data_IF_663196094921
#
_entry.id   IF_663196094921
#
_cell.length_a   1.000
_cell.length_b   1.000
_cell.length_c   1.000
_cell.angle_alpha   90.00
_cell.angle_beta   90.00
_cell.angle_gamma   90.00
#
_symmetry.space_group_name_H-M   'P 1'
#
loop_
_entity.id
_entity.type
_entity.pdbx_description
1 polymer ?
#
# COMPACT_ATOMS: atom_id res chain seq x y z
N UNK A 1 -14.38 -5.00 -2.83
CA UNK A 1 -13.77 -3.75 -3.90
C UNK A 1 -13.50 -4.48 -5.12
N UNK A 2 -14.14 -3.77 -6.04
CA UNK A 2 -14.29 -3.94 -7.25
C UNK A 2 -13.63 -3.48 -8.12
N UNK A 3 -12.81 -3.84 -9.12
CA UNK A 3 -11.96 -3.10 -10.44
C UNK A 3 -13.10 -1.65 -11.15
N UNK A 4 -13.07 -0.58 -10.57
CA UNK A 4 -14.23 0.71 -11.37
C UNK A 4 -14.55 0.81 -10.28
N UNK A 5 -14.72 0.90 -8.68
CA UNK A 5 -15.36 1.08 -7.84
C UNK A 5 -14.50 1.99 -7.35
N UNK A 6 -14.68 3.41 -6.31
CA UNK A 6 -14.20 4.14 -5.94
C UNK A 6 -13.46 3.18 -4.45
N UNK A 7 -12.13 3.85 -4.14
CA UNK A 7 -11.83 2.97 -3.20
C UNK A 7 -12.42 3.84 -1.67
N UNK A 8 -12.91 2.70 -0.90
CA UNK A 8 -13.84 3.07 0.38
C UNK A 8 -12.68 4.34 1.53
N UNK A 9 -13.23 5.01 2.05
CA UNK A 9 -12.47 5.64 3.03
C UNK A 9 -12.42 5.08 4.30
N UNK A 10 -11.21 4.70 5.42
CA UNK A 10 -11.32 4.57 6.59
C UNK A 10 -10.15 5.22 7.33
N UNK A 11 -10.25 4.50 8.59
CA UNK A 11 -9.41 5.03 9.74
C UNK A 11 -7.78 4.31 9.42
N UNK A 12 -6.94 5.61 9.73
CA UNK A 12 -5.43 4.46 9.37
C UNK A 12 -5.07 5.69 10.85
N UNK A 13 -3.58 4.94 11.10
CA UNK A 13 -2.78 5.84 12.26
C UNK A 13 -1.13 6.58 11.43
N UNK A 14 -0.80 7.56 11.52
CA UNK A 14 0.65 7.43 10.85
C UNK A 14 1.86 6.77 11.99
N UNK A 15 3.05 7.43 11.64
CA UNK A 15 4.47 6.60 11.94
C UNK A 15 4.19 7.15 13.61
N UNK A 16 4.00 8.88 13.48
CA UNK A 16 3.79 9.52 14.81
C UNK A 16 2.48 8.76 15.74
N UNK A 17 1.70 8.24 15.62
CA UNK A 17 0.48 7.44 16.39
C UNK A 17 -0.73 8.64 15.56
N UNK A 18 -0.83 9.55 14.92
CA UNK A 18 -1.95 10.42 14.35
C UNK A 18 -3.03 10.00 13.94
N UNK A 19 -4.08 10.24 14.04
CA UNK A 19 -5.39 9.62 13.95
C UNK A 19 -5.03 9.80 12.01
N UNK A 20 -5.47 9.10 11.07
CA UNK A 20 -5.35 9.81 9.89
C UNK A 20 -6.70 8.96 9.03
N UNK A 21 -7.11 9.79 7.98
CA UNK A 21 -8.01 9.01 7.10
C UNK A 21 -7.06 8.98 5.54
N UNK A 22 -7.75 7.59 5.06
CA UNK A 22 -7.29 7.14 3.65
C UNK A 22 -7.45 7.99 2.76
N UNK A 23 -8.64 9.10 2.34
CA UNK A 23 -7.95 10.05 1.92
C UNK A 23 -7.72 10.95 2.08
N UNK A 24 -6.68 11.03 3.00
CA UNK A 24 -6.01 11.97 2.98
C UNK A 24 -4.74 11.42 2.00
N UNK A 25 -4.48 10.67 1.61
CA UNK A 25 -3.31 9.78 1.08
C UNK A 25 -3.56 9.84 -0.90
N UNK A 26 -5.08 9.30 -0.77
CA UNK A 26 -5.59 8.62 -1.87
C UNK A 26 -6.45 9.74 -2.56
N UNK A 27 -6.37 10.06 -4.03
CA UNK A 27 -7.26 10.36 -4.73
C UNK A 27 -6.59 12.08 -5.21
N UNK A 28 -5.44 12.09 -4.65
CA UNK A 28 -4.60 13.55 -4.34
C UNK A 28 -3.61 13.48 -5.84
N UNK A 29 -3.81 13.16 -6.50
CA UNK A 29 -3.77 13.05 -8.37
C UNK A 29 -2.37 12.44 -8.58
N UNK A 30 -2.37 11.37 -8.42
CA UNK A 30 -1.31 10.25 -8.15
C UNK A 30 -1.77 8.62 -8.01
N UNK A 31 -1.29 8.15 -8.81
CA UNK A 31 -1.38 6.49 -8.98
C UNK A 31 -1.02 5.87 -7.43
N UNK A 32 -1.92 5.62 -6.56
CA UNK A 32 -1.87 4.60 -5.36
C UNK A 32 -1.51 3.27 -5.33
N UNK A 33 -0.42 2.31 -4.82
CA UNK A 33 -0.20 1.01 -4.70
C UNK A 33 -0.70 1.25 -3.02
N UNK A 34 -1.99 0.80 -2.98
CA UNK A 34 -2.13 0.29 -1.36
C UNK A 34 -2.17 -0.98 -0.99
N UNK A 35 -0.81 -1.36 -0.12
CA UNK A 35 -0.09 -2.21 0.76
C UNK A 35 -0.67 -3.16 1.73
N UNK A 36 -1.52 -3.89 2.10
CA UNK A 36 -1.42 -4.32 3.45
C UNK A 36 -0.78 -5.35 3.52
N UNK A 37 -0.01 -5.32 4.51
CA UNK A 37 1.14 -6.28 5.07
C UNK A 37 1.48 -6.59 6.65
N UNK A 38 2.14 -7.36 7.06
CA UNK A 38 2.29 -7.27 8.71
C UNK A 38 4.01 -7.35 8.59
N UNK A 39 4.81 -7.49 9.74
CA UNK A 39 6.07 -7.41 9.97
C UNK A 39 6.45 -9.12 9.96
N UNK A 40 5.66 -9.83 10.76
CA UNK A 40 5.73 -11.13 10.67
C UNK A 40 5.36 -12.16 9.43
N UNK A 41 4.81 -11.36 8.74
CA UNK A 41 4.21 -11.99 6.92
C UNK A 41 5.55 -12.63 6.44
N UNK A 42 5.82 -13.65 6.27
CA UNK A 42 6.69 -14.29 4.86
C UNK A 42 6.91 -13.63 3.78
N UNK A 43 5.41 -13.71 3.44
CA UNK A 43 5.24 -13.53 1.95
C UNK A 43 5.08 -11.84 1.93
N UNK A 44 4.50 -11.12 2.33
CA UNK A 44 4.68 -10.00 2.35
C UNK A 44 6.27 -9.00 2.27
N UNK A 45 7.08 -9.68 3.33
CA UNK A 45 8.65 -9.32 3.31
C UNK A 45 9.30 -9.88 2.06
N UNK A 46 9.16 -10.92 1.69
CA UNK A 46 9.50 -11.59 0.27
C UNK A 46 9.54 -10.77 -1.32
N UNK A 47 7.97 -9.50 -1.03
CA UNK A 47 7.63 -9.29 -1.77
C UNK A 47 8.19 -7.62 -2.16
N UNK A 48 8.34 -7.35 -1.05
CA UNK A 48 8.74 -5.67 -0.60
C UNK A 48 10.48 -5.45 -1.53
N UNK A 49 11.39 -6.08 -1.72
CA UNK A 49 11.98 -5.65 -2.73
C UNK A 49 11.44 -5.26 -4.49
N UNK A 50 10.45 -5.92 -4.42
CA UNK A 50 9.65 -5.97 -5.73
C UNK A 50 9.07 -4.18 -6.00
N UNK A 51 8.20 -4.40 -4.27
CA UNK A 51 7.67 -2.80 -4.22
C UNK A 51 8.34 -2.04 -4.41
N UNK A 52 10.01 -2.08 -3.66
CA UNK A 52 10.81 -0.67 -3.37
C UNK A 52 11.23 -0.74 -4.82
N UNK A 53 11.76 -1.60 -5.59
CA UNK A 53 12.11 -1.05 -7.12
C UNK A 53 10.66 -0.36 -7.59
N UNK A 54 9.58 -1.13 -8.11
CA UNK A 54 8.75 -0.41 -8.68
C UNK A 54 8.60 1.35 -7.65
N UNK A 55 8.67 1.72 -6.63
CA UNK A 55 8.61 2.90 -5.95
C UNK A 55 9.98 3.95 -6.62
N UNK A 56 11.08 3.39 -6.52
CA UNK A 56 12.18 3.72 -7.08
C UNK A 56 12.30 4.58 -8.29
N UNK A 57 11.17 3.23 -9.14
CA UNK A 57 11.27 3.20 -11.02
C UNK A 57 10.08 4.44 -10.55
N UNK A 58 9.26 4.69 -10.02
CA UNK A 58 7.84 5.28 -11.16
C UNK A 58 7.60 6.39 -10.13
N UNK A 59 8.26 6.32 -8.82
CA UNK A 59 7.77 7.94 -7.75
C UNK A 59 7.89 8.95 -8.17
N UNK A 60 8.89 9.69 -9.24
CA UNK A 60 8.91 10.32 -9.89
C UNK A 60 8.05 10.72 -11.30
N UNK A 61 7.29 9.88 -11.51
CA UNK A 61 5.98 9.79 -12.55
C UNK A 61 4.99 9.55 -11.95
N UNK A 62 4.45 10.07 -10.97
CA UNK A 62 3.34 10.33 -10.24
C UNK A 62 2.55 9.08 -9.60
N UNK A 63 3.95 8.49 -9.22
CA UNK A 63 3.52 6.92 -8.54
C UNK A 63 3.47 6.83 -6.97
N UNK A 64 2.78 6.39 -6.28
CA UNK A 64 3.10 6.95 -4.93
C UNK A 64 2.71 5.14 -4.13
N UNK A 65 3.35 4.90 -2.89
CA UNK A 65 3.05 3.37 -2.34
C UNK A 65 2.65 3.63 -0.87
N UNK A 66 1.59 3.39 -0.71
CA UNK A 66 1.25 3.18 0.66
C UNK A 66 1.16 1.79 1.50
N UNK A 67 1.93 2.13 2.39
CA UNK A 67 1.41 0.64 2.97
C UNK A 67 0.81 0.70 4.34
N UNK A 68 -0.13 -0.56 4.75
CA UNK A 68 -1.04 -0.51 5.59
C UNK A 68 -0.71 -1.67 7.03
N UNK A 69 -0.28 -1.80 7.77
CA UNK A 69 0.19 -2.46 8.58
C UNK A 69 -1.12 -3.49 9.56
N UNK A 70 -0.95 -4.30 9.55
CA UNK A 70 -1.87 -4.84 10.11
C UNK A 70 -1.57 -5.61 11.56
N UNK A 71 -0.08 -4.72 11.78
CA UNK A 71 0.78 -5.06 13.51
C UNK A 71 -0.04 -4.79 14.50
N UNK A 72 -0.55 -5.42 15.16
CA UNK A 72 -0.43 -5.01 16.85
C UNK A 72 0.63 -4.53 17.88
N UNK A 73 1.51 -4.50 17.19
CA UNK A 73 2.93 -3.67 18.41
C UNK A 73 3.62 -2.65 17.39
N UNK A 74 3.97 -1.73 18.16
CA UNK A 74 4.96 -0.91 17.01
C UNK A 74 5.77 -1.39 16.87
N UNK A 75 6.95 -1.96 17.87
CA UNK A 75 8.33 -2.38 17.97
C UNK A 75 8.44 -2.97 16.54
N UNK A 76 7.89 -3.92 16.25
CA UNK A 76 8.17 -5.09 15.29
C UNK A 76 7.86 -4.40 13.96
N UNK A 77 6.83 -3.74 13.90
CA UNK A 77 6.30 -3.24 12.65
C UNK A 77 7.46 -1.99 12.31
N UNK A 78 8.24 -0.94 13.34
CA UNK A 78 9.02 -0.27 13.08
C UNK A 78 10.18 -0.84 12.90
N UNK A 79 10.79 -1.35 13.44
CA UNK A 79 11.84 -2.29 13.15
C UNK A 79 12.00 -3.19 11.98
N UNK A 80 11.05 -3.77 11.35
CA UNK A 80 10.53 -4.45 9.78
C UNK A 80 10.14 -3.23 8.64
N UNK A 81 9.93 -2.07 8.90
CA UNK A 81 10.18 -1.13 8.60
C UNK A 81 11.56 0.00 7.43
N UNK A 82 12.25 -0.28 8.80
CA UNK A 82 13.90 -0.11 8.33
C UNK A 82 14.32 -1.11 8.28
N UNK A 83 14.64 -2.33 8.82
CA UNK A 83 15.34 -3.79 7.89
C UNK A 83 15.11 -3.49 6.45
N UNK A 84 13.73 -3.32 6.51
CA UNK A 84 13.31 -3.33 4.81
C UNK A 84 13.10 -1.93 3.83
N UNK A 85 14.52 -1.19 4.25
CA UNK A 85 13.74 -0.20 3.60
C UNK A 85 13.25 0.62 3.18
N UNK A 86 11.42 0.58 3.61
CA UNK A 86 10.50 0.93 2.83
C UNK A 86 10.25 2.49 2.72
N UNK A 87 10.98 3.07 2.29
CA UNK A 87 10.78 4.71 2.02
C UNK A 87 9.78 5.38 1.58
N UNK A 88 8.55 4.75 1.74
CA UNK A 88 7.33 5.54 1.29
C UNK A 88 6.68 5.69 2.30
N UNK A 89 5.13 6.20 2.45
CA UNK A 89 4.29 6.31 3.55
C UNK A 89 3.69 4.61 3.71
N UNK A 90 3.93 4.99 5.49
CA UNK A 90 3.54 3.85 6.05
C UNK A 90 2.53 4.11 7.46
N UNK A 91 1.46 3.37 7.10
CA UNK A 91 0.18 3.48 8.03
C UNK A 91 0.09 2.36 8.79
N UNK A 92 -0.59 2.62 9.87
CA UNK A 92 -1.16 1.32 11.01
C UNK A 92 -2.57 1.22 10.54
N UNK A 93 -2.89 0.28 10.67
CA UNK A 93 -4.33 -0.04 10.37
C UNK A 93 -5.70 0.11 11.65
N UNK A 94 -6.99 0.54 11.35
CA UNK A 94 -7.37 0.81 12.33
C UNK A 94 -8.86 0.31 12.23
N UNK A 95 -9.57 0.64 10.85
CA UNK A 95 -10.52 0.09 10.34
C UNK A 95 -10.81 -0.82 9.07
N UNK A 96 -9.13 -0.09 8.37
CA UNK A 96 -9.15 -0.60 7.11
C UNK A 96 -9.52 -1.97 6.73
N UNK A 97 -9.10 -2.85 7.16
CA UNK A 97 -9.07 -4.24 7.08
C UNK A 97 -10.65 -4.79 6.87
N UNK A 98 -11.49 -4.51 8.31
CA UNK A 98 -12.60 -4.95 8.60
C UNK A 98 -13.84 -4.05 7.18
N UNK A 99 -13.60 -2.99 6.99
CA UNK A 99 -14.36 -2.25 6.13
C UNK A 99 -14.13 -2.80 4.63
N UNK A 100 -12.74 -3.28 4.28
CA UNK A 100 -12.47 -3.72 2.75
C UNK A 100 -12.71 -5.32 2.69
N UNK A 101 -12.50 -6.17 3.86
CA UNK A 101 -12.70 -6.99 3.91
C UNK A 101 -11.10 -7.86 3.73
N UNK A 102 -10.05 -7.42 4.57
CA UNK A 102 -8.68 -8.10 4.52
C UNK A 102 -8.70 -9.08 5.43
N UNK A 103 -8.94 -10.38 4.75
CA UNK A 103 -8.78 -11.74 5.47
C UNK A 103 -7.26 -12.71 5.04
N UNK A 104 -6.55 -12.04 4.43
CA UNK A 104 -5.36 -12.67 4.35
C UNK A 104 -4.18 -11.75 3.40
N UNK A 105 -3.64 -11.77 3.84
CA UNK A 105 -2.14 -10.59 3.44
C UNK A 105 -0.95 -11.59 2.44
N UNK A 106 -0.07 -11.11 1.71
CA UNK A 106 -0.20 -9.64 1.32
C UNK A 106 -1.67 -9.60 0.27
N UNK A 107 -1.73 -8.49 0.42
CA UNK A 107 -3.07 -7.82 -0.61
C UNK A 107 -2.68 -6.19 -1.34
N UNK A 108 -2.86 -6.28 -2.35
CA UNK A 108 -2.63 -5.08 -3.27
C UNK A 108 -3.88 -4.44 -4.00
N UNK A 109 -4.16 -3.33 -4.03
CA UNK A 109 -4.82 -2.78 -4.76
C UNK A 109 -4.34 -1.36 -5.37
N UNK A 110 -4.05 -1.01 -6.77
CA UNK A 110 -3.80 -0.02 -7.45
C UNK A 110 -4.80 0.88 -7.91
N UNK A 111 -4.64 1.79 -7.26
CA UNK A 111 -5.56 3.12 -7.27
C UNK A 111 -5.46 4.31 -8.20
N UNK A 112 -5.82 4.88 -9.14
CA UNK A 112 -5.71 5.81 -10.23
C UNK A 112 -5.96 7.20 -9.09
N UNK A 113 -5.04 8.52 -9.91
CA UNK A 113 -5.45 9.85 -9.12
C UNK A 113 -6.31 10.44 -8.63
N UNK A 114 -7.84 9.73 -9.18
CA UNK A 114 -8.95 10.60 -8.40
C UNK A 114 -9.28 9.35 -7.55
N UNK A 115 -8.93 8.10 -7.40
CA UNK A 115 -9.32 7.19 -5.96
C UNK A 115 -10.15 5.95 -6.52
N UNK A 116 -10.16 5.90 -7.76
CA UNK A 116 -10.86 4.76 -8.40
C UNK A 116 -10.04 3.46 -8.93
N UNK A 117 -10.53 2.20 -8.08
CA UNK A 117 -9.61 1.10 -8.05
C UNK A 117 -9.19 0.30 -9.52
N UNK A 118 -8.57 0.45 -10.15
CA UNK A 118 -7.65 -0.06 -11.43
C UNK A 118 -7.08 -1.10 -11.45
N UNK A 119 -6.86 -1.58 -10.58
CA UNK A 119 -6.02 -3.75 -10.31
C UNK A 119 -5.84 -3.41 -9.28
N UNK A 120 -5.69 -4.74 -8.62
CA UNK A 120 -5.37 -5.38 -7.59
C UNK A 120 -4.64 -6.82 -7.62
N UNK A 121 -4.24 -7.53 -6.42
CA UNK A 121 -3.62 -8.37 -6.44
C UNK A 121 -2.02 -8.76 -7.40
N UNK A 122 -1.24 -7.29 -7.18
CA UNK A 122 -0.47 -7.30 -8.19
C UNK A 122 1.23 -7.84 -7.51
N UNK A 123 1.63 -8.66 -7.89
CA UNK A 123 2.46 -9.49 -7.33
C UNK A 123 4.09 -9.88 -8.32
N UNK A 124 5.29 -9.98 -8.06
CA UNK A 124 6.22 -9.35 -9.09
C UNK A 124 6.79 -9.03 -9.86
N UNK A 125 6.38 -9.85 -11.26
CA UNK A 125 6.28 -9.31 -12.63
C UNK A 125 5.06 -8.63 -12.59
N UNK A 126 3.89 -9.08 -12.46
CA UNK A 126 2.58 -8.57 -12.45
C UNK A 126 2.77 -6.93 -11.93
N UNK A 127 2.94 -6.60 -10.97
CA UNK A 127 3.24 -5.36 -10.87
C UNK A 127 4.30 -4.53 -11.41
N UNK A 128 5.15 -4.76 -11.98
CA UNK A 128 5.95 -4.17 -13.07
C UNK A 128 4.88 -4.03 -14.02
N UNK A 129 4.58 -5.02 -14.93
CA UNK A 129 3.83 -5.07 -16.11
C UNK A 129 2.61 -4.24 -15.82
N UNK A 130 2.07 -3.96 -14.51
CA UNK A 130 0.92 -3.17 -14.70
C UNK A 130 1.68 -1.46 -14.56
N UNK A 131 2.19 -1.28 -14.19
CA UNK A 131 3.32 -0.32 -13.77
C UNK A 131 3.63 0.15 -15.02
N UNK A 132 4.81 -0.79 -16.19
CA UNK A 132 4.90 0.12 -17.50
C UNK A 132 3.76 -0.01 -17.85
N UNK A 133 2.83 -0.41 -18.05
CA UNK A 133 1.03 -0.02 -18.83
C UNK A 133 1.17 1.41 -18.72
N UNK A 134 1.18 2.19 -17.93
CA UNK A 134 1.38 3.08 -17.21
C UNK A 134 1.63 4.03 -17.36
N UNK A 135 3.27 4.12 -17.23
CA UNK A 135 3.93 4.72 -17.34
C UNK A 135 5.13 5.02 -18.78
N UNK A 136 5.25 3.86 -19.23
CA UNK A 136 5.88 3.68 -20.17
C UNK A 136 5.56 3.59 -21.85
#
# INVERSE_FOLDING_TARGET
IKIGERFPDAKVKDNAGNMKLLSDYVGKGKYVLIDFWASWCGPCRHEMPNVKAAYEKYASKGFEVISISTDRKLKPWRAAVEELGMNWVQLLDVDASDIYGIYAIPRTFLVDPTGIVIDKNLRGEKLEEALSKLFE
#
